data_IF_018180320027
#
_entry.id   IF_018180320027
#
_cell.length_a   1.000
_cell.length_b   1.000
_cell.length_c   1.000
_cell.angle_alpha   90.00
_cell.angle_beta   90.00
_cell.angle_gamma   90.00
#
_symmetry.space_group_name_H-M   'P 1'
#
loop_
_entity.id
_entity.type
_entity.pdbx_description
1 polymer ?
#
# COMPACT_ATOMS: atom_id res chain seq x y z
N UNK A 1 12.55 3.62 6.54
CA UNK A 1 11.83 2.78 7.05
C UNK A 1 10.80 1.99 5.68
N UNK A 2 10.34 0.86 5.30
CA UNK A 2 9.41 0.61 4.88
C UNK A 2 8.43 -0.79 5.20
N UNK A 3 7.40 -0.56 5.20
CA UNK A 3 6.04 -0.93 5.35
C UNK A 3 4.82 -1.03 4.68
N UNK A 4 4.73 -2.19 4.42
CA UNK A 4 4.43 -3.65 5.05
C UNK A 4 5.40 -4.87 4.16
N UNK A 5 5.53 -5.89 4.64
CA UNK A 5 6.03 -7.02 4.11
C UNK A 5 4.44 -7.89 3.63
N UNK A 6 4.11 -8.97 2.81
CA UNK A 6 3.25 -9.10 2.89
C UNK A 6 3.01 -10.08 3.77
N UNK A 7 1.73 -10.67 4.58
CA UNK A 7 1.11 -11.03 5.11
C UNK A 7 1.10 -12.98 5.65
N UNK A 8 1.41 -13.46 6.50
CA UNK A 8 2.06 -15.05 6.49
C UNK A 8 0.17 -15.86 5.89
N UNK A 9 0.39 -16.08 5.31
CA UNK A 9 -1.34 -16.89 4.37
C UNK A 9 -1.16 -18.68 3.83
N UNK A 10 -2.30 -18.63 3.88
CA UNK A 10 -2.25 -20.58 3.69
C UNK A 10 -3.23 -20.57 2.70
N UNK A 11 -2.77 -21.67 1.61
CA UNK A 11 -4.22 -22.07 0.80
C UNK A 11 -4.20 -23.74 1.02
N UNK A 12 -4.89 -24.87 1.01
CA UNK A 12 -5.85 -26.16 0.61
C UNK A 12 -6.42 -26.16 -0.60
N UNK A 13 -5.72 -26.67 -1.38
CA UNK A 13 -6.79 -27.98 -2.44
C UNK A 13 -7.58 -29.11 -1.64
N UNK A 14 -8.74 -28.49 -1.76
CA UNK A 14 -9.79 -29.15 -0.98
C UNK A 14 -9.69 -30.52 -1.49
N UNK A 15 -9.39 -30.76 -3.13
CA UNK A 15 -9.69 -32.19 -3.88
C UNK A 15 -8.67 -33.09 -4.17
N UNK A 16 -7.35 -32.30 -3.84
CA UNK A 16 -5.93 -33.18 -3.42
C UNK A 16 -5.93 -33.73 -1.89
N UNK A 17 -6.88 -32.70 -0.78
CA UNK A 17 -6.33 -32.71 0.38
C UNK A 17 -4.62 -32.33 0.70
N UNK A 18 -4.55 -31.35 0.19
CA UNK A 18 -3.23 -31.18 0.46
C UNK A 18 -2.74 -29.50 0.13
N UNK A 19 -1.53 -29.15 0.64
CA UNK A 19 -1.00 -27.76 0.45
C UNK A 19 -1.23 -27.30 -0.82
N UNK A 20 -2.09 -26.12 -1.14
CA UNK A 20 -1.54 -25.58 -2.43
C UNK A 20 -0.46 -24.86 -2.74
N UNK A 21 0.24 -24.73 -1.34
CA UNK A 21 1.77 -24.20 -2.03
C UNK A 21 3.02 -24.83 -1.47
N UNK A 22 3.79 -25.47 -2.17
CA UNK A 22 5.04 -26.02 -1.66
C UNK A 22 5.90 -26.14 -0.34
N UNK A 23 5.60 -24.57 0.04
CA UNK A 23 6.28 -24.46 1.20
C UNK A 23 4.94 -24.48 2.38
N UNK A 24 3.80 -24.83 2.19
CA UNK A 24 2.67 -24.68 3.37
C UNK A 24 1.91 -23.55 3.24
N UNK A 25 3.12 -22.48 3.59
CA UNK A 25 2.07 -21.08 3.26
C UNK A 25 3.04 -20.26 2.66
N UNK A 26 2.51 -18.86 2.65
CA UNK A 26 3.11 -17.75 1.38
C UNK A 26 2.71 -16.51 2.30
N UNK A 27 3.18 -15.43 1.42
CA UNK A 27 2.48 -14.21 1.67
C UNK A 27 1.66 -13.66 0.78
N UNK A 28 0.64 -13.79 1.88
CA UNK A 28 -1.17 -12.48 1.01
C UNK A 28 -0.56 -11.27 1.06
N UNK A 29 -0.45 -10.52 -0.53
CA UNK A 29 -0.84 -9.56 -1.06
C UNK A 29 -1.88 -8.97 -1.27
N UNK A 30 -1.84 -7.91 -2.55
CA UNK A 30 -3.31 -7.13 -3.04
C UNK A 30 -4.28 -6.35 -1.82
N UNK A 31 -5.41 -5.98 -2.27
CA UNK A 31 -5.93 -5.02 -1.89
C UNK A 31 -6.31 -5.24 -0.22
N UNK A 32 -6.45 -6.81 -0.11
CA UNK A 32 -6.84 -7.27 1.27
C UNK A 32 -5.78 -6.91 2.32
N UNK A 33 -4.65 -6.75 1.69
CA UNK A 33 -4.06 -6.11 3.18
C UNK A 33 -3.87 -4.54 3.32
N UNK A 34 -4.29 -4.13 2.60
CA UNK A 34 -4.57 -2.07 2.67
C UNK A 34 -4.73 -1.57 3.86
N UNK A 35 -5.83 -1.92 4.74
CA UNK A 35 -6.20 -1.51 5.90
C UNK A 35 -5.12 -1.77 6.83
N UNK A 36 -4.73 -3.59 6.99
CA UNK A 36 -3.78 -3.23 7.73
C UNK A 36 -2.35 -2.90 7.66
N UNK A 37 -1.80 -2.48 6.07
CA UNK A 37 -0.76 -1.54 5.71
C UNK A 37 -1.03 -0.49 6.40
N UNK A 38 -1.72 0.39 6.05
CA UNK A 38 -2.47 2.02 6.12
C UNK A 38 -2.13 1.83 7.79
N UNK A 39 -2.73 1.21 8.71
CA UNK A 39 -2.51 1.46 10.07
C UNK A 39 -1.07 1.33 10.84
N UNK A 40 -0.44 0.42 10.35
CA UNK A 40 0.83 0.15 10.22
C UNK A 40 1.71 1.24 10.32
N UNK A 41 1.13 1.95 8.98
CA UNK A 41 2.10 3.53 8.12
C UNK A 41 1.97 4.21 9.40
N UNK A 42 0.60 4.23 9.53
CA UNK A 42 0.25 5.53 10.69
C UNK A 42 0.56 5.35 11.93
N UNK A 43 0.52 4.08 12.83
CA UNK A 43 1.47 3.79 14.32
C UNK A 43 3.14 4.29 13.82
N UNK A 44 3.47 3.65 12.86
CA UNK A 44 5.00 3.97 12.59
C UNK A 44 5.19 5.34 12.34
N UNK A 45 4.46 6.40 11.63
CA UNK A 45 5.10 7.23 11.57
C UNK A 45 4.80 8.35 12.65
N UNK A 46 4.28 7.96 13.86
CA UNK A 46 3.83 8.90 15.24
C UNK A 46 4.86 7.84 16.05
N UNK A 47 5.77 6.64 15.54
CA UNK A 47 6.56 6.58 16.98
C UNK A 47 8.37 6.76 16.49
N UNK A 48 8.56 6.99 14.66
CA UNK A 48 9.82 7.67 14.55
C UNK A 48 10.40 8.70 13.58
N UNK A 49 10.94 9.23 13.44
CA UNK A 49 11.27 10.43 12.74
C UNK A 49 12.12 10.00 11.30
N UNK A 50 12.17 8.91 11.03
CA UNK A 50 12.43 8.32 9.64
C UNK A 50 11.78 8.53 8.62
N UNK A 51 11.94 8.75 7.35
CA UNK A 51 10.86 8.46 6.48
C UNK A 51 10.39 7.10 6.23
N UNK A 52 9.08 7.37 5.32
CA UNK A 52 8.41 5.53 5.30
C UNK A 52 7.93 5.66 4.18
N UNK A 53 8.46 4.44 3.13
CA UNK A 53 7.84 4.16 2.39
C UNK A 53 6.49 3.26 2.53
N UNK A 54 5.40 3.61 2.13
CA UNK A 54 4.25 2.95 2.38
C UNK A 54 3.90 1.68 1.18
N UNK A 55 3.71 0.79 1.81
CA UNK A 55 3.76 -0.09 0.79
C UNK A 55 2.07 -1.51 1.13
N UNK A 56 1.32 -2.21 0.70
CA UNK A 56 0.87 -3.34 0.56
C UNK A 56 -0.90 -2.87 0.30
N UNK A 57 -0.87 -3.02 -0.79
CA UNK A 57 -2.42 -3.37 -1.71
C UNK A 57 -2.71 -2.11 -2.44
N UNK A 58 -2.38 -1.23 -2.22
CA UNK A 58 -2.31 0.06 -3.18
C UNK A 58 -2.36 -0.41 -4.90
N UNK A 59 -3.41 -0.06 -5.54
CA UNK A 59 -4.21 -0.24 -6.60
C UNK A 59 -4.09 0.97 -7.56
N UNK A 60 -4.44 2.14 -7.19
CA UNK A 60 -4.80 3.56 -7.61
C UNK A 60 -4.32 4.66 -6.54
N UNK A 61 -4.18 6.01 -7.40
CA UNK A 61 -4.18 7.18 -6.43
C UNK A 61 -4.96 7.38 -5.03
N UNK A 62 -6.09 6.97 -4.66
CA UNK A 62 -6.80 6.77 -3.86
C UNK A 62 -6.73 6.15 -2.20
N UNK A 63 -5.72 4.65 -2.94
CA UNK A 63 -4.97 4.29 -1.84
C UNK A 63 -3.70 4.72 -2.01
N UNK A 64 -3.15 5.13 -2.57
CA UNK A 64 -1.69 6.09 -2.21
C UNK A 64 -1.87 7.02 -1.26
N UNK A 65 -2.90 8.02 -1.98
CA UNK A 65 -3.09 9.21 -0.69
C UNK A 65 -3.43 8.62 0.45
N UNK A 66 -4.21 7.46 0.73
CA UNK A 66 -4.70 6.70 2.17
C UNK A 66 -3.22 6.80 3.01
N UNK A 67 -2.15 5.96 2.59
CA UNK A 67 -0.41 5.76 2.96
C UNK A 67 0.03 7.49 3.17
N UNK A 68 -0.18 8.35 2.24
CA UNK A 68 0.63 9.46 2.20
C UNK A 68 -0.64 10.05 3.37
N UNK A 69 -1.48 10.08 3.44
CA UNK A 69 -1.84 10.93 4.72
C UNK A 69 -1.72 10.29 6.04
N UNK A 70 -1.85 8.97 6.15
CA UNK A 70 -1.13 8.39 7.01
C UNK A 70 0.38 8.55 7.77
N UNK A 71 0.47 9.00 6.57
CA UNK A 71 2.56 9.44 7.23
C UNK A 71 3.35 9.03 6.34
N UNK A 72 3.21 8.24 5.64
CA UNK A 72 4.10 7.71 4.88
C UNK A 72 5.22 8.87 3.78
N UNK A 73 5.90 9.25 3.54
CA UNK A 73 6.93 9.53 3.02
C UNK A 73 7.30 9.51 0.94
N UNK A 74 6.59 8.37 0.93
CA UNK A 74 6.45 7.66 -0.67
C UNK A 74 6.03 6.27 0.03
N UNK A 75 5.36 5.92 -1.74
CA UNK A 75 4.40 4.25 -1.74
C UNK A 75 5.27 3.80 -2.82
N UNK A 76 4.89 2.63 -2.54
CA UNK A 76 5.37 1.37 -3.30
C UNK A 76 4.29 0.34 -3.75
N UNK A 77 4.26 0.45 -5.24
CA UNK A 77 3.01 -0.42 -5.94
C UNK A 77 3.72 -1.91 -6.37
N UNK A 78 3.18 -2.30 -5.42
CA UNK A 78 3.54 -4.21 -6.23
C UNK A 78 2.65 -5.02 -7.10
N UNK A 79 1.49 -5.81 -6.50
CA UNK A 79 0.55 -6.77 -6.72
C UNK A 79 0.01 -6.24 -8.14
N UNK A 80 -0.53 -4.54 -7.77
CA UNK A 80 -1.32 -4.08 -8.64
C UNK A 80 -0.60 -4.56 -10.37
N UNK A 81 0.61 -3.90 -10.73
CA UNK A 81 1.33 -4.48 -11.56
C UNK A 81 1.09 -5.39 -12.56
N UNK A 82 0.96 -5.99 -11.71
CA UNK A 82 0.27 -7.97 -12.95
C UNK A 82 -1.10 -7.74 -13.34
N UNK A 83 -1.97 -6.85 -13.10
CA UNK A 83 -3.14 -6.63 -12.88
C UNK A 83 -3.17 -5.29 -14.21
N UNK A 84 -2.61 -4.57 -14.20
CA UNK A 84 -2.34 -3.10 -15.06
C UNK A 84 -1.23 -2.49 -15.05
N UNK A 85 -0.78 -3.19 -16.00
CA UNK A 85 0.90 -2.61 -16.10
C UNK A 85 1.42 -1.01 -15.95
N UNK A 86 -0.05 -0.35 -16.33
CA UNK A 86 0.14 1.10 -15.83
C UNK A 86 -0.24 1.74 -14.80
N UNK A 87 -0.52 0.76 -13.65
CA UNK A 87 -0.81 1.37 -12.39
C UNK A 87 -0.32 2.28 -11.30
N UNK A 88 1.22 1.95 -11.50
CA UNK A 88 2.01 3.45 -11.04
C UNK A 88 1.77 4.79 -12.02
N UNK A 89 1.94 4.90 -12.95
CA UNK A 89 1.76 6.08 -13.73
C UNK A 89 0.37 6.73 -13.76
N UNK A 90 -0.60 6.07 -13.85
CA UNK A 90 -1.98 6.23 -13.63
C UNK A 90 -2.45 6.60 -11.84
N UNK A 91 -1.63 6.12 -10.76
CA UNK A 91 -1.46 6.30 -9.63
C UNK A 91 -1.02 7.82 -9.62
N UNK A 92 0.19 7.73 -10.58
CA UNK A 92 1.07 9.33 -10.08
C UNK A 92 0.12 10.56 -10.62
N UNK A 93 -0.92 10.00 -12.09
CA UNK A 93 -1.48 11.33 -12.45
C UNK A 93 -3.17 11.72 -11.67
N UNK A 94 -3.40 10.46 -11.10
CA UNK A 94 -4.13 10.75 -9.93
C UNK A 94 -4.42 11.25 -8.91
N UNK A 95 -2.92 11.33 -8.17
CA UNK A 95 -2.39 12.11 -7.02
C UNK A 95 -2.36 13.47 -7.52
N UNK A 96 -1.58 13.60 -8.90
CA UNK A 96 -1.72 15.28 -9.29
C UNK A 96 -2.92 15.88 -9.51
N UNK A 97 -3.85 15.32 -10.33
CA UNK A 97 -5.67 15.66 -10.45
C UNK A 97 -6.20 15.59 -8.83
N UNK A 98 -6.02 14.79 -7.85
CA UNK A 98 -6.49 15.29 -6.84
C UNK A 98 -5.86 16.84 -6.23
N UNK A 99 -4.56 16.71 -5.82
CA UNK A 99 -3.88 18.13 -5.41
C UNK A 99 -3.78 19.09 -6.64
N UNK A 100 -4.30 19.17 -7.73
CA UNK A 100 -5.15 19.92 -8.63
C UNK A 100 -6.15 20.85 -8.04
N UNK A 101 -7.57 19.54 -7.85
CA UNK A 101 -8.95 19.74 -7.19
C UNK A 101 -8.71 20.60 -6.23
N UNK A 102 -8.16 20.48 -5.15
CA UNK A 102 -7.79 20.58 -3.67
C UNK A 102 -7.10 21.68 -3.52
N UNK A 103 -6.39 22.37 -4.64
CA UNK A 103 -5.30 23.22 -4.41
C UNK A 103 -4.14 23.47 -3.86
N UNK A 104 -4.20 21.93 -3.80
CA UNK A 104 -2.36 21.63 -3.06
C UNK A 104 -1.17 21.73 -3.74
N UNK A 105 -0.22 22.58 -3.37
CA UNK A 105 0.76 22.75 -4.50
C UNK A 105 2.44 21.98 -4.35
N UNK A 106 1.90 21.60 -2.85
CA UNK A 106 2.78 20.44 -2.86
C UNK A 106 2.72 19.74 -2.18
N UNK A 107 3.06 17.91 -2.71
CA UNK A 107 2.24 16.86 -1.97
C UNK A 107 2.98 16.58 -0.76
N UNK A 108 3.67 17.24 0.05
CA UNK A 108 4.35 17.11 1.50
C UNK A 108 3.97 17.92 2.23
N UNK A 109 2.71 18.32 1.70
CA UNK A 109 1.72 18.89 3.07
C UNK A 109 0.53 18.13 3.39
N UNK A 110 0.19 16.81 2.57
CA UNK A 110 -0.72 15.51 2.68
C UNK A 110 0.32 14.96 3.29
N UNK A 111 1.51 14.63 4.07
CA UNK A 111 2.19 13.73 4.75
C UNK A 111 1.79 13.62 6.16
N UNK A 112 0.86 12.95 6.74
CA UNK A 112 0.37 12.83 8.01
C UNK A 112 -0.64 13.68 8.11
N UNK A 113 -1.26 14.21 7.19
CA UNK A 113 -2.34 15.42 7.39
C UNK A 113 -3.86 14.58 7.54
N UNK A 114 -3.67 13.27 8.12
CA UNK A 114 -5.38 12.73 8.46
C UNK A 114 -5.30 13.11 9.93
N UNK A 115 -6.62 13.61 10.16
CA UNK A 115 -7.05 14.10 11.49
C UNK A 115 -7.88 13.26 12.19
#
# INVERSE_FOLDING_TARGET
>A
ISLINTLTGMKIDIHKRAFALANRTGGLSGPAVKPVAVRMVYQAARAVKVPIIGMGGIRNADDALEFILAGATAVAIGTANFHNPYATVETVDGIRAYMEKYGIGDIRELIGAVR
#
